data_IF_409328404794
#
_entry.id   IF_409328404794
#
_cell.length_a   1.000
_cell.length_b   1.000
_cell.length_c   1.000
_cell.angle_alpha   90.00
_cell.angle_beta   90.00
_cell.angle_gamma   90.00
#
_symmetry.space_group_name_H-M   'P 1'
#
loop_
_entity.id
_entity.type
_entity.pdbx_description
1 polymer ?
#
# COMPACT_ATOMS: atom_id res chain seq x y z
N UNK A 1 37.16 18.07 -2.59
CA UNK A 1 36.95 18.84 -4.00
C UNK A 1 37.89 20.35 -3.49
N UNK A 2 38.93 20.53 -3.76
CA UNK A 2 39.56 21.96 -3.03
C UNK A 2 38.85 23.00 -4.50
N UNK A 3 38.30 24.28 -4.48
CA UNK A 3 37.98 25.47 -5.17
C UNK A 3 39.08 26.35 -4.64
N UNK A 4 40.04 26.49 -5.59
CA UNK A 4 40.70 27.59 -5.43
C UNK A 4 40.26 28.60 -5.72
N UNK A 5 40.37 30.08 -4.90
CA UNK A 5 39.95 31.19 -5.15
C UNK A 5 41.09 32.14 -5.19
N UNK A 6 41.08 33.49 -6.35
CA UNK A 6 42.14 33.85 -6.98
C UNK A 6 43.15 34.32 -6.03
N UNK A 7 43.36 34.16 -4.97
CA UNK A 7 44.22 34.88 -3.83
C UNK A 7 44.72 34.31 -2.67
N UNK A 8 44.91 32.82 -3.48
CA UNK A 8 46.09 32.30 -2.69
C UNK A 8 45.79 31.88 -1.30
N UNK A 9 44.64 32.34 -0.36
CA UNK A 9 44.48 31.36 0.36
C UNK A 9 43.65 30.25 0.66
N UNK A 10 44.12 28.82 1.34
CA UNK A 10 43.54 27.89 0.96
C UNK A 10 42.68 27.86 2.27
N UNK A 11 41.43 28.41 2.26
CA UNK A 11 40.47 28.15 3.14
C UNK A 11 39.78 26.68 3.32
N UNK A 12 40.88 25.88 3.82
CA UNK A 12 39.81 24.83 4.49
C UNK A 12 38.49 25.10 5.02
N UNK A 13 37.60 24.89 4.28
CA UNK A 13 36.49 24.77 4.59
C UNK A 13 36.32 23.39 5.74
N UNK A 14 36.62 23.86 6.50
CA UNK A 14 36.06 22.87 8.25
C UNK A 14 35.78 21.67 7.41
N UNK A 15 36.33 20.39 7.31
CA UNK A 15 35.96 19.25 6.83
C UNK A 15 34.51 18.81 7.82
N UNK A 16 33.19 19.40 7.54
CA UNK A 16 32.18 18.88 7.74
C UNK A 16 32.06 17.09 6.90
N UNK A 17 31.69 16.69 7.99
CA UNK A 17 31.72 14.85 7.89
C UNK A 17 30.46 14.78 7.06
N UNK A 18 29.52 14.68 6.18
CA UNK A 18 28.47 14.61 5.40
C UNK A 18 28.10 13.04 5.48
N UNK A 19 26.45 13.33 6.24
CA UNK A 19 26.39 12.02 5.37
C UNK A 19 24.93 12.18 5.20
N UNK A 20 24.58 11.23 4.02
CA UNK A 20 23.17 11.57 3.21
C UNK A 20 22.05 10.03 3.40
N UNK A 21 21.25 10.73 3.56
CA UNK A 21 19.64 10.14 3.98
C UNK A 21 19.12 9.84 2.68
N UNK A 22 19.21 8.61 2.13
CA UNK A 22 18.39 8.60 0.56
C UNK A 22 16.83 8.29 1.30
N UNK A 23 16.35 9.38 1.41
CA UNK A 23 14.46 8.81 1.66
C UNK A 23 13.65 8.77 0.29
N UNK A 24 13.40 6.98 -0.18
CA UNK A 24 12.84 7.31 -1.32
C UNK A 24 11.82 6.61 -1.15
N UNK A 25 10.61 6.49 -2.43
CA UNK A 25 9.44 5.85 -2.68
C UNK A 25 10.02 4.95 -3.81
N UNK A 26 8.99 3.32 -3.83
CA UNK A 26 8.97 2.31 -5.23
C UNK A 26 8.62 3.38 -6.12
N UNK A 27 9.12 2.80 -7.48
CA UNK A 27 8.91 3.27 -8.67
C UNK A 27 8.01 2.23 -9.15
N UNK A 28 6.45 2.53 -8.80
CA UNK A 28 5.57 1.55 -9.08
C UNK A 28 5.51 0.95 -10.86
N UNK A 29 5.47 -0.49 -10.65
CA UNK A 29 5.88 -1.16 -11.59
C UNK A 29 7.47 -1.54 -12.59
N UNK A 30 8.56 -0.28 -12.04
CA UNK A 30 9.61 -0.14 -12.58
C UNK A 30 10.67 -1.10 -11.22
N UNK A 31 10.94 0.00 -9.98
CA UNK A 31 12.16 -0.13 -9.24
C UNK A 31 11.29 -0.29 -7.60
N UNK A 32 12.09 -0.90 -7.13
CA UNK A 32 12.02 -1.16 -5.69
C UNK A 32 12.37 0.19 -4.67
N UNK A 33 11.87 0.59 -3.35
CA UNK A 33 12.47 1.00 -3.18
C UNK A 33 14.22 1.13 -2.82
N UNK A 34 14.65 -0.20 -2.56
CA UNK A 34 15.95 -0.55 -2.45
C UNK A 34 16.86 -0.32 -3.93
N UNK A 35 16.09 -0.53 -5.12
CA UNK A 35 16.96 -0.59 -6.34
C UNK A 35 16.95 1.13 -6.67
N UNK A 36 15.99 2.15 -6.24
CA UNK A 36 15.85 3.16 -6.45
C UNK A 36 17.10 3.89 -5.37
N UNK A 37 17.08 3.58 -3.72
CA UNK A 37 18.14 3.67 -3.23
C UNK A 37 19.58 3.57 -3.63
N UNK A 38 19.68 2.32 -4.14
CA UNK A 38 21.16 2.02 -4.89
C UNK A 38 21.49 2.43 -5.73
N UNK A 39 20.75 3.21 -6.95
CA UNK A 39 21.25 3.61 -8.18
C UNK A 39 21.82 5.23 -7.47
N UNK A 40 20.60 5.32 -6.69
CA UNK A 40 21.05 7.09 -5.42
C UNK A 40 22.33 6.94 -5.07
N UNK A 41 22.47 5.77 -4.30
CA UNK A 41 23.85 5.47 -3.93
C UNK A 41 25.01 5.33 -4.57
N UNK A 42 25.06 4.27 -5.95
CA UNK A 42 26.37 4.72 -6.87
C UNK A 42 26.32 5.78 -7.38
N UNK A 43 25.10 6.58 -7.79
CA UNK A 43 25.47 8.06 -8.56
C UNK A 43 26.32 9.03 -7.21
N UNK A 44 25.82 9.13 -6.56
CA UNK A 44 26.49 9.81 -4.54
C UNK A 44 27.61 9.34 -4.86
N UNK A 45 28.42 8.02 -5.13
CA UNK A 45 29.75 7.71 -4.81
C UNK A 45 30.40 8.24 -5.64
N UNK A 46 30.17 8.16 -6.97
CA UNK A 46 30.67 8.27 -8.29
C UNK A 46 31.55 9.74 -8.02
N UNK A 47 30.66 10.61 -7.46
CA UNK A 47 31.17 12.08 -7.29
C UNK A 47 31.51 12.67 -5.96
N UNK A 48 31.12 11.78 -5.46
CA UNK A 48 31.48 12.27 -3.64
C UNK A 48 31.71 10.24 -2.79
N UNK A 49 33.34 9.77 -3.30
CA UNK A 49 33.98 8.58 -2.48
C UNK A 49 33.76 8.37 -0.81
N UNK A 50 33.48 9.33 -0.53
CA UNK A 50 33.84 10.11 1.13
C UNK A 50 32.59 10.14 1.76
N UNK A 51 31.22 10.21 0.92
CA UNK A 51 30.02 10.47 1.77
C UNK A 51 29.11 9.06 1.90
N UNK A 52 29.03 8.73 3.38
CA UNK A 52 28.41 7.35 2.99
C UNK A 52 26.73 7.96 3.22
N UNK A 53 26.12 7.37 2.61
CA UNK A 53 24.64 7.20 2.15
C UNK A 53 23.96 5.94 3.19
N UNK A 54 22.58 6.04 3.44
CA UNK A 54 22.19 5.37 3.95
C UNK A 54 20.26 5.34 3.55
N UNK A 55 20.12 4.27 2.74
CA UNK A 55 19.02 4.44 2.17
C UNK A 55 17.63 3.89 3.54
N UNK A 56 16.33 4.62 3.42
CA UNK A 56 15.09 4.65 3.78
C UNK A 56 13.89 4.53 2.96
N UNK A 57 12.99 3.20 3.41
CA UNK A 57 11.68 3.44 2.59
C UNK A 57 11.21 4.44 2.88
N UNK A 58 10.12 5.37 2.14
CA UNK A 58 9.32 6.19 2.29
C UNK A 58 7.89 5.69 1.77
N UNK A 59 7.09 5.80 1.94
CA UNK A 59 5.33 5.51 0.91
C UNK A 59 4.21 6.83 1.71
N UNK A 60 3.91 6.67 1.02
CA UNK A 60 2.56 8.43 0.71
C UNK A 60 1.44 7.74 1.13
N UNK A 61 1.13 6.62 2.35
CA UNK A 61 0.03 6.15 2.46
C UNK A 61 -0.95 4.96 0.91
N UNK A 62 -0.06 4.58 0.33
CA UNK A 62 -0.71 3.84 -0.57
C UNK A 62 0.48 2.09 -0.48
N UNK A 63 0.19 1.74 -1.54
CA UNK A 63 1.07 0.75 -1.67
C UNK A 63 2.21 0.32 -1.30
N UNK A 64 2.60 -0.02 -0.25
CA UNK A 64 4.33 -0.30 0.00
C UNK A 64 4.49 0.52 1.44
N UNK A 65 2.91 1.42 2.09
CA UNK A 65 3.23 1.71 3.65
C UNK A 65 3.73 0.46 4.80
N UNK A 66 2.83 -1.29 4.50
CA UNK A 66 3.32 -1.70 5.25
C UNK A 66 4.58 -2.09 5.00
N UNK A 67 5.52 -2.28 4.08
CA UNK A 67 6.76 -2.58 3.70
C UNK A 67 7.89 -1.38 4.55
N UNK A 68 7.07 -0.65 4.83
CA UNK A 68 7.92 0.71 5.36
C UNK A 68 8.10 -0.12 6.48
N UNK A 69 6.64 -0.37 7.29
CA UNK A 69 6.45 -1.01 8.98
C UNK A 69 7.65 -2.35 9.07
N UNK A 70 7.14 -2.55 8.18
CA UNK A 70 8.33 -3.71 8.24
C UNK A 70 9.15 -3.43 8.16
N UNK A 71 10.30 -2.64 7.07
CA UNK A 71 11.48 -2.15 7.53
C UNK A 71 12.07 -2.13 8.69
N UNK A 72 11.03 -0.77 9.61
CA UNK A 72 11.17 -0.53 10.78
C UNK A 72 11.32 -1.86 11.73
N UNK A 73 10.99 -2.83 11.37
CA UNK A 73 11.12 -4.40 12.38
C UNK A 73 9.83 -4.58 13.10
N UNK A 74 8.97 -4.24 11.85
CA UNK A 74 7.50 -5.08 12.02
C UNK A 74 7.35 -6.70 12.06
N UNK A 75 6.44 -7.11 12.27
CA UNK A 75 5.80 -8.61 11.74
C UNK A 75 4.91 -8.67 10.28
N UNK A 76 5.66 -9.51 9.92
CA UNK A 76 4.59 -10.05 8.91
C UNK A 76 3.28 -10.78 9.09
N UNK A 77 2.59 -10.76 9.19
CA UNK A 77 0.89 -11.15 9.58
C UNK A 77 0.31 -11.88 7.98
N UNK A 78 0.62 -13.41 8.08
CA UNK A 78 0.24 -13.89 6.37
C UNK A 78 -1.53 -14.40 6.69
N UNK A 79 -2.30 -13.90 6.14
CA UNK A 79 -3.91 -14.70 5.65
C UNK A 79 -3.96 -14.73 4.52
N UNK A 80 -4.58 -15.94 3.91
CA UNK A 80 -5.27 -16.42 3.25
C UNK A 80 -7.03 -15.62 3.28
N UNK A 81 -7.16 -14.70 1.91
CA UNK A 81 -8.56 -14.06 1.91
C UNK A 81 -8.64 -14.00 0.62
N UNK A 82 -9.44 -13.48 0.11
CA UNK A 82 -9.69 -12.94 -1.09
C UNK A 82 -9.23 -11.24 -1.47
N UNK A 83 -8.83 -11.88 -3.43
CA UNK A 83 -8.28 -10.82 -3.79
C UNK A 83 -9.70 -9.99 -4.18
N UNK A 84 -8.94 -9.22 -5.19
CA UNK A 84 -10.22 -8.06 -5.59
C UNK A 84 -11.53 -8.62 -6.68
N UNK A 85 -11.21 -9.69 -6.91
CA UNK A 85 -12.28 -10.15 -7.72
C UNK A 85 -12.66 -11.54 -6.98
N UNK A 86 -12.70 -11.68 -5.88
CA UNK A 86 -12.89 -12.96 -5.01
C UNK A 86 -12.74 -13.84 -4.95
N UNK A 87 -10.96 -13.66 -5.11
CA UNK A 87 -10.37 -15.30 -5.27
C UNK A 87 -9.74 -15.15 -4.60
N UNK A 88 -9.52 -16.96 -3.79
CA UNK A 88 -8.47 -16.96 -2.81
C UNK A 88 -7.57 -16.48 -3.22
N UNK A 89 -6.57 -15.68 -2.26
CA UNK A 89 -5.01 -14.94 -2.46
C UNK A 89 -4.20 -15.01 -0.95
N UNK A 90 -3.17 -14.94 -1.16
CA UNK A 90 -2.45 -15.46 0.13
C UNK A 90 -2.39 -13.74 0.69
N UNK A 91 -2.96 -12.82 1.00
CA UNK A 91 -2.97 -11.35 1.49
C UNK A 91 -1.92 -11.47 2.90
N UNK A 92 -1.45 -9.99 2.64
CA UNK A 92 -0.28 -9.89 4.40
C UNK A 92 -1.34 -8.76 5.15
N UNK A 93 -0.45 -8.26 6.13
CA UNK A 93 -0.47 -6.85 6.71
C UNK A 93 0.68 -7.43 8.10
N UNK A 94 1.54 -5.84 8.40
CA UNK A 94 2.28 -5.43 9.19
C UNK A 94 2.19 -4.93 11.14
N UNK A 95 2.37 -6.30 11.76
CA UNK A 95 2.48 -5.86 12.80
C UNK A 95 3.31 -5.18 13.27
N UNK A 96 3.57 -3.83 13.55
CA UNK A 96 4.84 -2.83 14.04
C UNK A 96 4.45 -2.28 15.58
N UNK A 97 4.92 -2.84 16.89
CA UNK A 97 4.75 -2.44 17.78
C UNK A 97 3.24 -2.84 18.29
N UNK A 98 2.47 -2.07 18.80
CA UNK A 98 1.23 -2.74 18.93
C UNK A 98 -0.34 -1.67 17.42
N UNK A 99 0.40 -1.54 16.60
CA UNK A 99 -0.26 -1.12 15.41
C UNK A 99 -0.04 -2.06 14.57
N UNK A 100 -1.31 -2.54 13.52
CA UNK A 100 -1.34 -2.80 12.31
C UNK A 100 -1.12 -1.86 11.51
N UNK A 101 -0.66 -2.38 10.55
CA UNK A 101 -0.50 -1.53 9.10
C UNK A 101 -1.12 -2.45 7.66
N UNK A 102 -1.91 -1.83 7.38
CA UNK A 102 -2.57 -2.50 6.29
C UNK A 102 -2.87 -1.87 5.04
N UNK A 103 -2.53 -2.63 4.15
CA UNK A 103 -1.94 -2.03 2.82
C UNK A 103 -3.53 -2.53 2.00
N UNK A 104 -4.40 -1.56 1.48
CA UNK A 104 -5.54 -2.09 0.82
C UNK A 104 -5.59 -3.16 -0.30
N UNK A 105 -4.57 -1.93 -0.70
CA UNK A 105 -4.02 -2.70 -2.31
C UNK A 105 -3.33 -3.99 -2.00
N UNK A 106 -3.19 -4.72 -1.34
CA UNK A 106 -2.78 -6.13 -1.37
C UNK A 106 -3.97 -7.24 -1.23
N UNK A 107 -4.90 -6.74 -1.13
CA UNK A 107 -6.77 -7.42 -1.47
C UNK A 107 -7.13 -7.14 -2.31
N UNK A 108 -7.06 -5.19 -1.88
CA UNK A 108 -7.91 -4.87 -3.28
C UNK A 108 -7.06 -3.49 -4.85
N UNK A 109 -6.35 -4.19 -4.77
CA UNK A 109 -4.88 -2.96 -5.78
C UNK A 109 -5.48 -3.22 -6.93
N UNK A 110 -4.57 -2.38 -7.40
CA UNK A 110 -5.08 -1.49 -8.79
C UNK A 110 -4.50 -3.21 -10.04
N UNK A 111 -5.54 -3.27 -10.63
CA UNK A 111 -4.80 -4.58 -11.94
C UNK A 111 -5.00 -3.74 -13.39
N UNK A 112 -3.63 -4.07 -13.59
CA UNK A 112 -3.57 -3.48 -15.13
C UNK A 112 -4.10 -4.37 -15.85
N UNK A 113 -4.58 -3.43 -17.09
CA UNK A 113 -5.77 -3.38 -18.39
C UNK A 113 -5.78 -5.30 -19.01
N UNK A 114 -4.37 -5.51 -19.28
CA UNK A 114 -4.27 -6.79 -19.53
C UNK A 114 -4.25 -7.44 -18.77
N UNK A 115 -4.76 -7.47 -17.36
CA UNK A 115 -4.65 -8.39 -16.76
C UNK A 115 -6.00 -8.46 -16.10
N UNK A 116 -6.80 -7.99 -16.02
CA UNK A 116 -8.24 -7.63 -15.86
C UNK A 116 -9.01 -8.89 -16.33
N UNK A 117 -9.59 -9.53 -15.77
CA UNK A 117 -10.73 -10.58 -16.26
C UNK A 117 -12.29 -10.47 -16.20
N UNK A 118 -12.44 -8.47 -15.30
CA UNK A 118 -13.91 -8.75 -15.61
C UNK A 118 -13.87 -6.94 -15.09
N UNK A 119 -14.60 -5.89 -15.32
CA UNK A 119 -14.82 -4.52 -15.22
C UNK A 119 -14.44 -4.11 -14.07
N UNK A 120 -14.65 -2.90 -13.60
CA UNK A 120 -14.43 -2.39 -12.57
C UNK A 120 -15.54 -2.56 -12.02
N UNK A 121 -16.79 -2.39 -12.51
CA UNK A 121 -17.95 -3.07 -11.47
C UNK A 121 -17.82 -3.98 -10.76
N UNK A 122 -17.24 -4.93 -11.18
CA UNK A 122 -16.91 -6.78 -10.53
C UNK A 122 -15.72 -6.42 -9.73
N UNK A 123 -15.12 -5.59 -9.05
CA UNK A 123 -13.94 -5.47 -8.18
C UNK A 123 -14.93 -4.72 -6.79
N UNK A 124 -13.89 -5.54 -5.72
CA UNK A 124 -14.23 -5.27 -4.33
C UNK A 124 -13.19 -5.04 -3.10
N UNK A 125 -13.43 -4.03 -2.76
CA UNK A 125 -13.15 -3.96 -1.17
C UNK A 125 -12.93 -5.17 0.38
N UNK A 126 -14.05 -6.37 0.08
CA UNK A 126 -13.90 -7.23 0.52
C UNK A 126 -13.18 -7.79 1.28
N UNK A 127 -12.00 -8.42 0.74
CA UNK A 127 -10.72 -8.74 1.11
C UNK A 127 -9.96 -7.42 2.08
N UNK A 128 -9.79 -6.37 1.79
CA UNK A 128 -9.49 -5.50 2.74
C UNK A 128 -10.04 -5.61 3.62
N UNK A 129 -11.55 -5.40 4.03
CA UNK A 129 -12.41 -5.70 5.14
C UNK A 129 -11.88 -6.80 5.74
N UNK A 130 -11.69 -7.93 5.60
CA UNK A 130 -11.17 -9.47 6.08
C UNK A 130 -9.83 -9.22 6.59
N UNK A 131 -8.83 -8.19 6.03
CA UNK A 131 -7.61 -8.02 6.75
C UNK A 131 -7.83 -7.40 7.75
N UNK A 132 -8.65 -6.12 7.76
CA UNK A 132 -8.39 -5.45 8.92
C UNK A 132 -9.36 -6.24 10.13
N UNK A 133 -10.64 -7.06 10.12
CA UNK A 133 -11.20 -7.90 10.71
C UNK A 133 -9.90 -8.93 11.59
N UNK A 134 -8.93 -9.77 10.30
CA UNK A 134 -8.07 -10.43 11.20
C UNK A 134 -7.59 -9.10 12.40
N UNK A 135 -6.84 -8.12 11.82
CA UNK A 135 -6.16 -7.09 12.48
C UNK A 135 -6.84 -6.71 13.97
N UNK A 136 -8.08 -6.81 13.90
CA UNK A 136 -9.27 -6.03 15.21
C UNK A 136 -9.00 -6.97 16.15
N UNK A 137 -8.94 -8.60 15.49
CA UNK A 137 -9.05 -9.85 16.91
C UNK A 137 -7.73 -10.14 17.39
N UNK A 138 -6.63 -9.42 16.50
CA UNK A 138 -5.16 -10.09 17.03
C UNK A 138 -5.27 -9.27 18.79
N UNK A 139 -4.48 -9.99 19.14
CA UNK A 139 -4.51 -9.57 20.63
C UNK A 139 -3.49 -8.82 21.03
N UNK A 140 -2.04 -8.26 20.40
CA UNK A 140 -1.05 -7.40 20.09
C UNK A 140 -1.86 -6.02 19.42
N UNK A 141 -2.83 -5.82 18.81
CA UNK A 141 -3.42 -5.18 18.13
C UNK A 141 -3.94 -3.80 18.99
N UNK A 142 -3.64 -1.97 18.71
CA UNK A 142 -4.73 -1.71 19.67
C UNK A 142 -4.65 -0.23 18.77
N UNK A 143 -3.96 -0.12 17.73
CA UNK A 143 -4.22 0.50 16.99
C UNK A 143 -4.21 0.06 15.05
N UNK A 144 -4.99 0.17 14.42
CA UNK A 144 -4.92 -0.09 12.85
C UNK A 144 -4.87 1.53 12.20
N UNK A 145 -3.59 1.19 11.30
CA UNK A 145 -3.50 2.15 10.13
C UNK A 145 -3.77 1.58 8.98
N UNK A 146 -4.82 2.41 8.17
CA UNK A 146 -5.10 1.46 6.72
C UNK A 146 -4.57 2.79 5.53
N UNK A 147 -3.58 2.08 4.52
CA UNK A 147 -2.85 2.32 3.69
C UNK A 147 -4.08 2.51 2.16
N UNK A 148 -4.80 3.32 1.52
CA UNK A 148 -5.82 3.41 0.57
C UNK A 148 -5.35 3.43 -0.80
N UNK A 149 -3.71 4.27 -0.90
CA UNK A 149 -3.40 4.52 -2.01
C UNK A 149 -2.87 3.03 -2.77
N UNK A 150 -3.06 3.22 -4.69
CA UNK A 150 -2.96 2.01 -5.34
C UNK A 150 -4.10 0.55 -5.26
N UNK A 151 -6.03 1.13 -4.63
CA UNK A 151 -6.91 0.44 -4.41
C UNK A 151 -6.90 0.50 -6.16
N UNK A 152 -7.90 -0.50 -6.94
CA UNK A 152 -8.41 -0.81 -8.18
C UNK A 152 -9.95 -0.87 -7.80
N UNK A 153 -10.06 -1.03 -6.70
CA UNK A 153 -11.85 -1.47 -6.62
C UNK A 153 -12.38 0.11 -6.79
N UNK A 154 -13.38 0.07 -6.85
CA UNK A 154 -14.84 0.76 -7.37
C UNK A 154 -16.48 0.88 -6.65
N UNK A 155 -16.24 0.09 -5.59
CA UNK A 155 -17.22 -0.14 -4.73
C UNK A 155 -17.81 0.54 -3.74
N UNK A 156 -16.63 1.49 -3.40
CA UNK A 156 -17.37 3.23 -2.43
C UNK A 156 -16.69 2.47 -0.85
N UNK A 157 -15.86 0.98 -0.85
CA UNK A 157 -15.96 0.56 0.46
C UNK A 157 -17.42 -0.37 1.55
N UNK A 158 -18.38 -0.31 0.30
CA UNK A 158 -19.57 -0.73 0.92
C UNK A 158 -19.82 -1.99 1.22
N UNK A 159 -18.03 -3.01 0.88
CA UNK A 159 -17.87 -4.49 1.32
C UNK A 159 -17.42 -4.12 2.84
N UNK A 160 -16.34 -3.60 3.23
CA UNK A 160 -16.21 -2.90 4.31
C UNK A 160 -17.26 -3.52 5.85
N UNK A 161 -18.60 -3.72 5.26
CA UNK A 161 -19.83 -4.05 6.21
C UNK A 161 -19.32 -5.71 6.86
N UNK A 162 -17.98 -6.22 6.32
CA UNK A 162 -17.59 -7.45 7.04
C UNK A 162 -17.52 -7.20 8.30
N UNK A 163 -17.05 -5.91 8.25
CA UNK A 163 -16.95 -5.56 9.74
C UNK A 163 -18.12 -5.99 10.40
N UNK A 164 -19.30 -6.15 10.55
CA UNK A 164 -20.12 -5.97 11.70
C UNK A 164 -20.95 -4.78 10.88
N UNK A 165 -20.72 -3.85 10.39
CA UNK A 165 -21.39 -2.56 10.01
C UNK A 165 -22.76 -3.10 9.02
N UNK A 166 -24.02 -2.50 9.01
CA UNK A 166 -25.21 -2.89 8.16
C UNK A 166 -24.55 -2.17 6.81
N UNK A 167 -25.23 -2.61 5.92
CA UNK A 167 -24.87 -2.37 4.53
C UNK A 167 -25.26 -1.03 4.51
N UNK A 168 -24.63 0.02 4.04
CA UNK A 168 -24.99 1.20 4.06
C UNK A 168 -26.38 1.49 2.43
N UNK A 169 -27.65 1.93 3.28
CA UNK A 169 -28.64 2.45 2.73
C UNK A 169 -28.43 2.86 1.55
N UNK A 170 -28.90 2.62 -0.03
CA UNK A 170 -29.15 4.18 -0.66
C UNK A 170 -30.24 4.96 -0.74
N UNK A 171 -30.65 5.76 -1.13
CA UNK A 171 -31.87 6.24 -1.56
C UNK A 171 -33.00 5.83 -0.99
N UNK A 172 -32.81 4.68 -1.63
CA UNK A 172 -34.41 3.35 -1.38
C UNK A 172 -34.91 2.78 -0.08
N UNK A 173 -33.33 3.41 1.27
CA UNK A 173 -33.26 2.73 1.94
C UNK A 173 -33.56 1.15 2.19
N UNK A 174 -32.26 0.90 0.89
CA UNK A 174 -32.23 -0.88 0.80
C UNK A 174 -30.96 -0.95 0.85
N UNK A 175 -30.57 -1.72 1.60
CA UNK A 175 -28.84 -2.43 1.53
C UNK A 175 -28.50 -3.04 0.54
N UNK A 176 -27.48 -3.18 0.07
CA UNK A 176 -26.47 -3.54 -1.06
C UNK A 176 -26.06 -4.52 -0.64
N UNK A 177 -26.51 -5.77 -1.76
CA UNK A 177 -26.45 -7.18 -1.53
C UNK A 177 -26.09 -8.04 -2.02
N UNK A 178 -25.24 -9.11 -2.10
CA UNK A 178 -24.66 -10.18 -2.89
C UNK A 178 -25.39 -10.64 -4.17
N UNK A 179 -25.10 -10.41 -5.01
CA UNK A 179 -25.85 -11.00 -6.38
C UNK A 179 -26.94 -12.35 -6.10
N UNK A 180 -28.27 -10.91 -6.15
CA UNK A 180 -29.49 -12.00 -6.41
C UNK A 180 -29.38 -12.94 -7.49
N UNK A 181 -30.60 -13.85 -7.24
CA UNK A 181 -30.76 -15.10 -8.40
C UNK A 181 -31.18 -14.60 -9.02
N UNK A 182 -31.67 -13.16 -9.43
CA UNK A 182 -32.42 -12.63 -10.60
C UNK A 182 -31.32 -11.43 -11.21
N UNK A 183 -30.31 -11.91 -10.93
CA UNK A 183 -29.25 -10.90 -11.84
C UNK A 183 -28.84 -11.57 -13.06
N UNK A 184 -29.59 -11.42 -13.96
CA UNK A 184 -29.13 -11.62 -15.46
C UNK A 184 -27.58 -11.49 -16.09
N UNK A 185 -26.77 -10.13 -15.60
CA UNK A 185 -25.62 -9.90 -16.08
C UNK A 185 -24.95 -10.78 -14.83
N UNK A 186 -23.84 -11.70 -15.84
CA UNK A 186 -23.00 -12.45 -15.31
C UNK A 186 -21.42 -11.72 -14.83
N UNK A 187 -21.42 -10.28 -14.94
CA UNK A 187 -19.88 -9.89 -14.30
C UNK A 187 -20.48 -8.98 -13.57
N UNK A 188 -21.99 -8.50 -13.49
CA UNK A 188 -21.77 -7.95 -11.65
C UNK A 188 -21.68 -8.85 -10.24
N UNK A 189 -20.76 -8.33 -9.89
CA UNK A 189 -20.72 -9.53 -8.09
C UNK A 189 -22.22 -8.56 -7.54
N UNK A 190 -22.47 -7.78 -7.50
CA UNK A 190 -23.57 -7.01 -6.65
C UNK A 190 -25.21 -6.40 -7.49
N UNK A 191 -26.04 -6.65 -6.68
CA UNK A 191 -27.67 -5.92 -7.38
C UNK A 191 -28.02 -4.93 -6.05
N UNK A 192 -28.53 -4.12 -6.43
CA UNK A 192 -29.70 -3.45 -5.67
C UNK A 192 -30.99 -4.85 -5.55
N UNK A 193 -31.55 -4.95 -4.06
CA UNK A 193 -32.27 -5.41 -3.83
C UNK A 193 -33.91 -4.72 -4.72
N UNK A 194 -34.28 -4.90 -6.32
CA UNK A 194 -35.49 -4.71 -6.48
C UNK A 194 -35.26 -3.95 -8.09
N UNK A 195 -35.96 -4.46 -8.87
CA UNK A 195 -36.04 -3.68 -10.09
C UNK A 195 -34.81 -3.89 -10.99
N UNK A 196 -34.69 -4.63 -12.26
CA UNK A 196 -34.77 -4.57 -13.44
C UNK A 196 -36.04 -4.74 -13.89
#
# INVERSE_FOLDING_TARGET
METKLSNGKIVSRRGFKVKVLVAVDSFKGSLSFQQAGNAVEAGLLEVFPSWPAHTLPVADGGEGTACVAQFLGGEIIFSQWQDIYERRYSAHWVLWNDTAVVDAAVSSGFVDAQERIRGGEATTSYGTGQLIEQALHHPRVKRIVVALGGTGCTDGGTRLWVLGFPPLPVDSGRPITRRCEHCEDPNLLYCFDGTY
#
